data_IF_017812177906
#
_entry.id   IF_017812177906
#
_cell.length_a   1.000
_cell.length_b   1.000
_cell.length_c   1.000
_cell.angle_alpha   90.00
_cell.angle_beta   90.00
_cell.angle_gamma   90.00
#
_symmetry.space_group_name_H-M   'P 1'
#
loop_
_entity.id
_entity.type
_entity.pdbx_description
1 polymer ?
#
# COMPACT_ATOMS: atom_id res chain seq x y z
N UNK A 1 15.08 30.75 -22.42
CA UNK A 1 13.80 29.83 -22.25
C UNK A 1 13.72 28.91 -21.81
N UNK A 2 13.45 28.60 -20.70
CA UNK A 2 13.48 27.40 -19.43
C UNK A 2 12.55 26.46 -19.56
N UNK A 3 12.53 25.90 -20.31
CA UNK A 3 11.01 24.67 -20.47
C UNK A 3 10.85 23.85 -19.29
N UNK A 4 9.88 24.13 -18.51
CA UNK A 4 9.26 23.63 -17.48
C UNK A 4 8.46 22.04 -18.14
N UNK A 5 9.22 21.10 -18.57
CA UNK A 5 8.18 19.61 -18.78
C UNK A 5 7.76 19.26 -17.56
N UNK A 6 6.34 19.38 -17.20
CA UNK A 6 5.87 18.91 -16.16
C UNK A 6 6.13 17.81 -15.69
N UNK A 7 7.22 17.07 -14.98
CA UNK A 7 7.45 16.03 -14.29
C UNK A 7 5.99 15.32 -14.14
N UNK A 8 5.55 14.10 -14.70
CA UNK A 8 4.27 13.46 -14.81
C UNK A 8 4.29 13.39 -13.40
N UNK A 9 3.78 13.56 -12.38
CA UNK A 9 3.39 12.77 -11.19
C UNK A 9 2.60 11.82 -11.92
N UNK A 10 3.16 10.60 -11.30
CA UNK A 10 2.36 9.22 -11.62
C UNK A 10 1.01 9.62 -11.24
N UNK A 11 -0.18 9.41 -12.10
CA UNK A 11 -1.50 10.16 -11.79
C UNK A 11 -1.89 8.53 -11.15
N UNK A 12 -1.92 8.78 -10.23
CA UNK A 12 -2.58 7.02 -9.73
C UNK A 12 -3.92 6.76 -9.91
N UNK A 13 -4.00 6.21 -10.80
CA UNK A 13 -5.67 5.90 -11.55
C UNK A 13 -6.86 5.52 -10.76
N UNK A 14 -6.44 5.27 -9.37
CA UNK A 14 -7.80 4.52 -8.33
C UNK A 14 -7.64 5.51 -6.97
N UNK A 15 -6.59 6.69 -7.13
CA UNK A 15 -7.03 7.32 -5.55
C UNK A 15 -8.79 8.32 -5.86
N UNK A 16 -9.25 7.46 -4.50
CA UNK A 16 -11.15 8.37 -5.09
C UNK A 16 -10.77 9.42 -4.83
N UNK A 17 -11.87 10.33 -5.59
CA UNK A 17 -12.27 11.78 -5.67
C UNK A 17 -11.91 12.35 -4.71
N UNK A 18 -12.50 11.79 -3.41
CA UNK A 18 -12.94 12.48 -2.14
C UNK A 18 -11.55 12.75 -1.25
N UNK A 19 -10.11 11.56 -1.72
CA UNK A 19 -8.79 11.77 -1.16
C UNK A 19 -8.12 12.31 -2.13
N UNK A 20 -8.75 13.07 -3.30
CA UNK A 20 -7.62 14.23 -3.95
C UNK A 20 -7.39 15.34 -3.14
N UNK A 21 -8.72 15.58 -2.03
CA UNK A 21 -7.78 17.16 -1.11
C UNK A 21 -7.24 16.78 -0.12
N UNK A 22 -5.53 17.02 -0.33
CA UNK A 22 -4.57 17.01 0.86
C UNK A 22 -5.35 17.28 2.18
N UNK A 23 -5.27 16.28 2.95
CA UNK A 23 -5.35 16.77 4.51
C UNK A 23 -6.33 16.80 5.30
N UNK A 24 -7.56 16.29 3.95
CA UNK A 24 -8.99 15.50 4.39
C UNK A 24 -9.03 15.04 5.30
N UNK A 25 -9.93 14.35 5.84
CA UNK A 25 -10.46 12.94 6.69
C UNK A 25 -10.07 11.59 5.69
N UNK A 26 -10.80 11.86 4.48
CA UNK A 26 -10.91 11.16 3.43
C UNK A 26 -9.11 11.01 2.55
N UNK A 27 -8.50 12.14 2.45
CA UNK A 27 -7.07 11.59 2.42
C UNK A 27 -6.16 11.20 3.24
N UNK A 28 -6.35 10.76 4.31
CA UNK A 28 -5.79 10.15 5.37
C UNK A 28 -6.18 8.94 5.47
N UNK A 29 -7.46 8.70 5.38
CA UNK A 29 -8.50 7.15 5.45
C UNK A 29 -7.36 6.73 3.83
N UNK A 30 -7.40 7.12 3.01
CA UNK A 30 -6.75 6.96 1.73
C UNK A 30 -5.00 6.21 2.04
N UNK A 31 -4.97 7.25 2.64
CA UNK A 31 -3.35 7.25 2.58
C UNK A 31 -2.62 5.62 3.99
N UNK A 32 -3.72 5.54 5.22
CA UNK A 32 -3.89 4.48 6.00
C UNK A 32 -4.17 3.20 4.81
N UNK A 33 -4.93 3.32 3.79
CA UNK A 33 -5.15 1.91 3.27
C UNK A 33 -4.37 1.72 2.30
N UNK A 34 -3.18 2.45 1.69
CA UNK A 34 -2.18 2.31 0.80
C UNK A 34 -1.17 1.64 1.89
N UNK A 35 -0.85 2.24 3.01
CA UNK A 35 0.11 1.39 4.19
C UNK A 35 -0.58 -0.08 4.52
N UNK A 36 -1.86 -0.33 4.65
CA UNK A 36 -1.99 -1.52 5.14
C UNK A 36 -1.88 -2.39 3.77
N UNK A 37 -2.21 -2.15 2.80
CA UNK A 37 -1.81 -3.06 1.35
C UNK A 37 -0.72 -3.29 0.82
N UNK A 38 0.61 -2.46 1.74
CA UNK A 38 2.01 -2.22 1.69
C UNK A 38 2.35 -3.39 2.69
N UNK A 39 1.89 -3.38 3.93
CA UNK A 39 1.97 -4.48 4.94
C UNK A 39 1.49 -6.06 4.41
N UNK A 40 0.56 -5.94 3.87
CA UNK A 40 -0.13 -7.49 3.46
C UNK A 40 0.86 -7.64 2.21
N UNK A 41 1.19 -6.88 1.18
CA UNK A 41 2.45 -7.43 0.04
C UNK A 41 2.85 -7.93 0.72
N UNK A 42 3.98 -7.46 1.50
CA UNK A 42 5.32 -7.79 2.56
C UNK A 42 5.06 -9.04 2.51
N UNK A 43 4.22 -8.85 3.56
CA UNK A 43 3.53 -10.66 4.17
C UNK A 43 3.69 -11.33 2.91
N UNK A 44 2.52 -11.15 1.76
CA UNK A 44 2.95 -12.35 0.95
C UNK A 44 3.58 -12.95 0.40
N UNK A 45 4.52 -11.81 -0.26
CA UNK A 45 5.93 -11.80 -0.75
C UNK A 45 6.79 -12.72 0.20
N UNK A 46 7.03 -12.15 1.82
CA UNK A 46 7.64 -13.31 2.01
C UNK A 46 7.36 -14.88 2.66
N UNK A 47 6.14 -14.90 2.79
CA UNK A 47 5.52 -16.26 2.92
C UNK A 47 5.47 -16.64 1.32
N UNK A 48 5.32 -16.06 -0.13
CA UNK A 48 5.91 -16.67 -1.29
C UNK A 48 7.79 -16.95 -1.24
N UNK A 49 8.57 -16.71 -0.73
CA UNK A 49 9.57 -17.36 -0.62
C UNK A 49 10.16 -17.83 0.61
N UNK A 50 9.75 -18.44 1.46
CA UNK A 50 9.63 -19.21 2.35
C UNK A 50 9.13 -20.77 2.03
N UNK A 51 8.41 -21.03 0.83
CA UNK A 51 7.64 -22.18 0.50
C UNK A 51 8.92 -22.46 -0.75
N UNK A 52 9.63 -21.27 -1.26
CA UNK A 52 10.80 -22.02 -2.52
C UNK A 52 12.31 -22.35 -1.79
N UNK A 53 11.78 -24.26 -1.35
CA UNK A 53 12.33 -24.42 -0.73
C UNK A 53 14.24 -23.91 0.02
N UNK A 54 14.71 -24.27 0.67
CA UNK A 54 15.93 -24.40 1.37
C UNK A 54 16.61 -25.61 1.26
N UNK A 55 15.91 -26.29 0.21
CA UNK A 55 16.54 -27.67 0.28
C UNK A 55 17.42 -27.91 -1.82
N UNK A 56 17.61 -27.17 -1.92
CA UNK A 56 18.83 -26.61 -2.69
C UNK A 56 19.84 -27.17 -2.16
N UNK A 57 20.76 -27.77 -2.38
CA UNK A 57 22.23 -28.26 -2.02
C UNK A 57 23.27 -26.86 -2.15
N UNK A 58 22.83 -25.85 -2.94
CA UNK A 58 23.20 -24.51 -3.32
C UNK A 58 22.41 -23.49 -2.53
N UNK A 59 21.61 -23.68 -1.72
CA UNK A 59 20.63 -23.01 -1.20
C UNK A 59 21.75 -22.32 0.42
N UNK A 60 22.20 -21.45 0.10
CA UNK A 60 23.13 -20.96 1.22
C UNK A 60 22.98 -19.20 1.52
N UNK A 61 23.24 -19.00 2.46
CA UNK A 61 22.81 -17.37 2.82
C UNK A 61 23.21 -16.26 1.89
N UNK A 62 24.08 -16.16 0.96
CA UNK A 62 23.96 -15.43 0.02
C UNK A 62 23.16 -16.01 -1.43
N UNK A 63 22.12 -16.60 -1.19
CA UNK A 63 20.92 -16.98 -2.18
C UNK A 63 19.59 -15.87 -1.60
N UNK A 64 20.17 -15.37 0.09
CA UNK A 64 18.61 -14.83 0.76
C UNK A 64 18.83 -13.26 0.13
N UNK A 65 20.07 -12.74 0.22
CA UNK A 65 20.17 -11.41 -0.53
C UNK A 65 19.55 -10.83 -1.73
N UNK A 66 20.19 -12.02 -2.70
CA UNK A 66 19.45 -11.69 -3.77
C UNK A 66 17.94 -11.82 -4.23
N UNK A 67 17.34 -12.32 -3.23
CA UNK A 67 16.56 -12.61 -3.16
C UNK A 67 15.47 -11.59 -2.87
N UNK A 68 15.86 -10.96 -1.56
CA UNK A 68 15.61 -9.44 -0.83
C UNK A 68 15.61 -8.18 -1.96
N UNK A 69 16.79 -8.53 -2.95
CA UNK A 69 16.72 -7.21 -3.68
C UNK A 69 15.80 -7.89 -4.84
N UNK A 70 15.25 -9.05 -4.98
CA UNK A 70 13.87 -9.53 -6.20
C UNK A 70 12.96 -9.34 -5.43
N UNK A 71 12.53 -9.34 -3.97
CA UNK A 71 11.52 -8.68 -3.55
C UNK A 71 11.18 -7.78 -3.72
N UNK A 72 11.97 -6.85 -3.37
CA UNK A 72 12.16 -5.25 -3.20
C UNK A 72 11.55 -4.14 -4.15
N UNK A 73 12.68 -4.68 -5.54
CA UNK A 73 11.93 -4.50 -7.01
C UNK A 73 10.58 -5.09 -7.47
N UNK A 74 10.26 -6.19 -7.02
CA UNK A 74 8.54 -6.72 -7.18
C UNK A 74 7.51 -6.05 -6.63
N UNK A 75 7.97 -5.65 -5.45
CA UNK A 75 7.34 -4.52 -4.51
C UNK A 75 7.02 -3.60 -4.95
N UNK A 76 7.88 -2.85 -5.73
CA UNK A 76 8.28 -1.44 -5.98
C UNK A 76 7.38 -1.61 -7.66
N UNK A 77 8.10 -2.71 -7.63
CA UNK A 77 6.83 -2.65 -9.14
C UNK A 77 5.15 -2.79 -9.47
N UNK A 78 4.98 -3.10 -8.13
CA UNK A 78 3.36 -3.49 -8.43
C UNK A 78 3.01 -2.50 -7.55
N UNK A 79 3.69 -2.24 -6.55
CA UNK A 79 3.10 -0.72 -5.62
C UNK A 79 3.05 0.70 -7.06
N UNK A 80 4.01 1.20 -7.47
CA UNK A 80 4.45 1.88 -8.69
C UNK A 80 3.46 2.15 -9.32
N UNK A 81 2.79 0.85 -9.93
CA UNK A 81 1.53 0.67 -10.62
C UNK A 81 0.63 1.29 -9.87
N UNK A 82 0.12 1.30 -8.67
CA UNK A 82 -0.89 1.47 -7.57
C UNK A 82 -1.56 0.30 -6.90
N UNK A 83 -0.39 -0.31 -7.05
CA UNK A 83 -0.85 -1.49 -5.96
C UNK A 83 -1.44 -2.70 -6.54
N UNK A 84 -1.85 -3.51 -5.60
CA UNK A 84 -3.05 -4.51 -6.57
C UNK A 84 -4.39 -4.27 -6.19
N UNK A 85 -4.65 -3.05 -6.16
CA UNK A 85 -5.96 -2.21 -5.65
C UNK A 85 -6.50 -2.83 -4.31
N UNK A 86 -6.16 -2.93 -3.60
CA UNK A 86 -7.13 -3.91 -2.21
C UNK A 86 -7.34 -2.30 -1.80
N UNK A 87 -6.72 -0.99 -1.34
CA UNK A 87 -6.32 -0.15 -1.04
C UNK A 87 -7.69 0.75 -1.01
N UNK A 88 -8.81 0.31 -2.11
CA UNK A 88 -9.85 0.53 -2.60
C UNK A 88 -11.02 0.43 -1.80
N UNK A 89 -11.05 -1.31 -1.26
CA UNK A 89 -11.61 -1.77 -0.58
C UNK A 89 -11.08 -1.87 0.87
N UNK A 90 -9.91 -1.69 1.52
CA UNK A 90 -9.45 -1.44 2.64
C UNK A 90 -10.29 0.25 3.07
N UNK A 91 -10.08 1.09 1.70
CA UNK A 91 -10.53 2.31 2.01
C UNK A 91 -12.32 2.55 2.43
N UNK A 92 -12.92 1.82 1.58
CA UNK A 92 -14.46 2.08 2.03
C UNK A 92 -14.51 1.36 3.20
N UNK A 93 -14.17 -0.01 3.31
CA UNK A 93 -14.25 -0.46 5.11
C UNK A 93 -14.04 0.29 6.33
N UNK A 94 -12.74 1.41 6.07
CA UNK A 94 -12.34 2.30 7.08
C UNK A 94 -13.15 3.70 6.69
N UNK A 95 -13.66 4.10 5.71
CA UNK A 95 -14.65 5.05 5.71
C UNK A 95 -16.06 4.69 6.61
N UNK A 96 -16.84 3.26 6.68
CA UNK A 96 -18.11 2.34 6.34
C UNK A 96 -18.05 2.81 7.91
N UNK A 97 -16.73 2.18 9.24
CA UNK A 97 -16.22 1.86 10.17
C UNK A 97 -16.47 3.41 10.97
N UNK A 98 -15.50 4.44 10.46
CA UNK A 98 -15.71 5.89 10.40
C UNK A 98 -17.60 5.95 10.98
N UNK A 99 -18.09 6.10 10.10
CA UNK A 99 -20.12 6.33 9.83
C UNK A 99 -20.36 5.51 10.94
N UNK A 100 -20.12 4.18 11.20
CA UNK A 100 -20.67 3.34 12.28
C UNK A 100 -20.61 3.60 13.47
N UNK A 101 -19.03 4.29 13.83
CA UNK A 101 -18.78 5.07 14.50
C UNK A 101 -19.49 5.84 15.93
N UNK A 102 -19.98 5.36 16.55
CA UNK A 102 -21.30 6.53 17.39
C UNK A 102 -20.47 7.33 17.59
N UNK A 103 -20.77 8.85 17.11
CA UNK A 103 -20.64 10.09 17.24
C UNK A 103 -20.80 10.40 18.68
N UNK A 104 -19.84 10.26 19.79
CA UNK A 104 -19.34 10.52 20.97
C UNK A 104 -20.53 11.70 21.80
N UNK A 105 -21.69 11.78 22.03
CA UNK A 105 -22.84 12.58 22.65
C UNK A 105 -22.16 13.46 23.75
N UNK A 106 -21.56 14.21 23.94
CA UNK A 106 -21.37 14.83 25.49
C UNK A 106 -22.51 14.33 26.21
N UNK A 107 -21.92 14.11 27.58
CA UNK A 107 -22.72 14.08 28.70
C UNK A 107 -23.14 15.29 29.08
N UNK A 108 -24.67 14.85 29.12
CA UNK A 108 -25.58 15.84 29.74
C UNK A 108 -25.33 16.04 31.09
N UNK A 109 -25.01 17.67 31.24
CA UNK A 109 -25.01 17.88 33.27
C UNK A 109 -25.51 17.51 33.86
#
# INVERSE_FOLDING_TARGET
MRSQTPERAAVNAYTPAAAKVPGSKENRAWNQAQNFEQVFLNTMFSQMFTGIGNDSPLGGKQSEAWRGMLVDEYAKSVTSQGGVGLANHIYRELIGAQEAAPRRLPARS
#
